data_IF_492470773326
#
_entry.id   IF_492470773326
#
_cell.length_a   1.000
_cell.length_b   1.000
_cell.length_c   1.000
_cell.angle_alpha   90.00
_cell.angle_beta   90.00
_cell.angle_gamma   90.00
#
_symmetry.space_group_name_H-M   'P 1'
#
loop_
_entity.id
_entity.type
_entity.pdbx_description
1 polymer ?
#
# COMPACT_ATOMS: atom_id res chain seq x y z
N UNK A 1 -34.42 4.82 -13.29
CA UNK A 1 -33.29 5.04 -13.04
C UNK A 1 -32.12 4.17 -13.55
N UNK A 2 -31.38 4.32 -14.14
CA UNK A 2 -30.22 3.01 -14.30
C UNK A 2 -28.94 3.38 -13.28
N UNK A 3 -29.10 2.31 -12.58
CA UNK A 3 -28.37 1.52 -11.07
C UNK A 3 -26.93 1.88 -12.71
N UNK A 4 -26.51 2.98 -12.62
CA UNK A 4 -24.97 2.83 -12.89
C UNK A 4 -23.97 1.87 -12.16
N UNK A 5 -24.10 0.47 -12.60
CA UNK A 5 -23.09 -0.61 -12.38
C UNK A 5 -21.76 -0.37 -11.92
N UNK A 6 -21.77 -0.18 -10.35
CA UNK A 6 -20.94 0.13 -9.86
C UNK A 6 -19.57 -0.74 -10.19
N UNK A 7 -18.57 -0.14 -11.10
CA UNK A 7 -17.20 -0.82 -10.77
C UNK A 7 -16.15 0.08 -10.43
N UNK A 8 -16.45 1.23 -9.10
CA UNK A 8 -15.24 2.18 -8.70
C UNK A 8 -15.30 1.78 -7.28
N UNK A 9 -16.06 0.29 -6.74
CA UNK A 9 -15.92 0.12 -5.03
C UNK A 9 -14.62 -0.71 -4.65
N UNK A 10 -13.95 -1.43 -5.40
CA UNK A 10 -12.92 -1.92 -5.60
C UNK A 10 -11.74 -1.18 -5.68
N UNK A 11 -11.25 -0.32 -5.99
CA UNK A 11 -10.56 0.88 -5.75
C UNK A 11 -10.06 1.37 -4.40
N UNK A 12 -11.47 2.24 -4.79
CA UNK A 12 -11.84 2.80 -3.59
C UNK A 12 -11.83 2.57 -2.19
N UNK A 13 -12.00 1.04 -1.93
CA UNK A 13 -12.04 -0.06 -0.89
C UNK A 13 -10.23 -0.05 -0.56
N UNK A 14 -9.65 -0.24 -1.37
CA UNK A 14 -8.63 -0.71 -1.56
C UNK A 14 -7.02 0.73 -1.37
N UNK A 15 -7.77 1.55 -1.68
CA UNK A 15 -6.92 3.27 -1.46
C UNK A 15 -7.59 3.32 0.30
N UNK A 16 -8.54 3.24 0.25
CA UNK A 16 -9.04 3.37 2.38
C UNK A 16 -8.53 2.64 3.36
N UNK A 17 -8.22 1.57 2.54
CA UNK A 17 -7.45 0.44 3.24
C UNK A 17 -6.04 0.75 3.59
N UNK A 18 -5.64 0.82 2.09
CA UNK A 18 -4.17 1.40 2.15
C UNK A 18 -3.20 2.84 2.82
N UNK A 19 -4.42 3.98 2.87
CA UNK A 19 -4.45 5.16 3.99
C UNK A 19 -4.47 4.55 5.30
N UNK A 20 -5.67 4.23 5.60
CA UNK A 20 -5.32 3.61 7.26
C UNK A 20 -4.15 2.73 7.50
N UNK A 21 -3.18 1.79 6.33
CA UNK A 21 -2.44 1.46 6.95
C UNK A 21 -0.81 2.34 6.85
N UNK A 22 -0.50 3.28 5.98
CA UNK A 22 0.26 4.21 5.99
C UNK A 22 0.28 4.87 7.78
N UNK A 23 -1.16 5.39 8.24
CA UNK A 23 -0.84 6.32 8.95
C UNK A 23 -0.41 5.46 10.25
N UNK A 24 -1.33 4.36 10.51
CA UNK A 24 -0.77 3.26 11.26
C UNK A 24 0.71 2.91 11.35
N UNK A 25 1.07 2.83 10.42
CA UNK A 25 2.35 2.48 10.03
C UNK A 25 3.55 4.05 10.80
N UNK A 26 3.02 5.08 10.39
CA UNK A 26 4.19 6.16 10.77
C UNK A 26 3.79 6.18 11.90
N UNK A 27 2.38 6.35 12.95
CA UNK A 27 2.40 6.33 14.25
C UNK A 27 3.10 5.30 14.96
N UNK A 28 3.07 4.10 14.72
CA UNK A 28 3.75 3.23 15.22
C UNK A 28 5.48 3.00 15.22
N UNK A 29 5.86 3.51 13.73
CA UNK A 29 7.52 3.43 13.50
C UNK A 29 7.58 5.03 14.33
N UNK A 30 7.37 5.41 14.42
CA UNK A 30 7.56 6.96 15.09
C UNK A 30 7.42 6.60 17.19
N UNK A 31 6.47 6.32 17.03
CA UNK A 31 6.67 5.39 18.50
C UNK A 31 7.87 4.46 19.10
N UNK A 32 8.12 3.29 18.00
CA UNK A 32 9.06 2.50 18.19
C UNK A 32 10.61 2.98 18.36
N UNK A 33 10.89 4.44 17.25
CA UNK A 33 12.02 4.94 17.14
C UNK A 33 12.22 5.91 18.64
N UNK A 34 11.22 6.37 19.17
CA UNK A 34 11.61 7.12 20.56
C UNK A 34 11.34 6.51 21.33
N UNK A 35 11.28 4.57 21.48
CA UNK A 35 11.63 3.83 22.71
C UNK A 35 13.16 3.05 22.09
N UNK A 36 13.63 3.01 20.74
CA UNK A 36 14.79 2.76 20.69
C UNK A 36 15.62 3.82 20.91
N UNK A 37 15.55 5.24 20.78
CA UNK A 37 16.25 6.59 21.15
C UNK A 37 16.41 6.37 22.76
N UNK A 38 15.18 6.00 23.36
CA UNK A 38 15.21 5.93 25.04
C UNK A 38 15.75 4.70 25.43
N UNK A 39 16.21 3.44 25.15
CA UNK A 39 16.79 2.45 25.31
C UNK A 39 18.38 2.35 26.05
N UNK A 40 17.86 1.74 27.17
CA UNK A 40 19.04 2.17 27.65
C UNK A 40 20.48 0.85 27.40
N UNK A 41 21.52 1.57 27.40
CA UNK A 41 22.56 0.73 26.46
C UNK A 41 23.35 -0.50 26.88
N UNK A 42 22.81 -0.78 27.90
CA UNK A 42 22.65 -2.15 28.68
C UNK A 42 22.00 -3.13 28.37
N UNK A 43 20.99 -3.19 27.50
CA UNK A 43 20.11 -4.04 27.51
C UNK A 43 19.67 -4.07 25.92
N UNK A 44 20.66 -4.50 25.13
CA UNK A 44 20.98 -4.99 23.61
C UNK A 44 19.76 -5.46 23.05
N UNK A 45 19.24 -6.78 23.41
CA UNK A 45 18.24 -7.16 23.72
C UNK A 45 17.05 -6.55 23.09
N UNK A 46 16.67 -5.60 24.11
CA UNK A 46 15.42 -4.82 24.03
C UNK A 46 15.33 -3.98 22.30
N UNK A 47 16.70 -3.34 22.34
CA UNK A 47 16.89 -2.83 21.02
C UNK A 47 16.75 -3.43 19.85
N UNK A 48 17.65 -4.82 19.81
CA UNK A 48 16.99 -5.87 18.84
C UNK A 48 16.02 -5.94 18.48
N UNK A 49 14.54 -5.93 19.89
CA UNK A 49 13.20 -6.76 19.86
C UNK A 49 12.58 -5.01 19.27
N UNK A 50 13.30 -4.23 19.70
CA UNK A 50 12.13 -3.11 18.52
C UNK A 50 12.74 -2.99 17.36
N UNK A 51 13.68 -2.88 16.97
CA UNK A 51 14.09 -2.91 15.97
C UNK A 51 13.65 -3.66 14.63
N UNK A 52 13.71 -4.97 15.24
CA UNK A 52 13.00 -6.20 14.41
C UNK A 52 11.41 -5.87 14.12
N UNK A 53 10.75 -5.18 15.38
CA UNK A 53 9.38 -4.67 15.17
C UNK A 53 9.28 -3.86 13.82
N UNK A 54 10.03 -2.55 13.65
CA UNK A 54 9.87 -1.50 13.00
C UNK A 54 10.23 -2.42 11.78
N UNK A 55 11.29 -3.27 10.93
CA UNK A 55 11.66 -3.62 9.99
C UNK A 55 10.35 -5.02 9.67
N UNK A 56 9.37 -5.37 10.83
CA UNK A 56 8.66 -6.41 10.23
C UNK A 56 7.24 -4.91 9.77
N UNK A 57 7.52 -3.96 10.64
CA UNK A 57 6.07 -2.93 10.08
C UNK A 57 6.59 -2.17 8.33
N UNK A 58 7.75 -2.41 8.25
CA UNK A 58 8.42 -1.29 7.19
C UNK A 58 7.88 -2.47 5.92
N UNK A 59 8.16 -4.32 6.15
CA UNK A 59 8.23 -5.16 5.47
C UNK A 59 6.54 -5.03 4.83
N UNK A 60 5.81 -5.05 6.12
CA UNK A 60 4.17 -5.06 5.64
C UNK A 60 3.68 -4.10 4.68
N UNK A 61 4.26 -2.61 5.25
CA UNK A 61 3.75 -1.27 4.50
C UNK A 61 3.99 -1.83 2.51
N UNK A 62 5.50 -1.86 2.61
CA UNK A 62 5.73 -2.16 1.20
C UNK A 62 5.45 -3.16 0.66
N UNK A 63 5.17 -4.39 1.33
CA UNK A 63 3.96 -5.51 1.00
C UNK A 63 2.77 -4.90 0.37
N UNK A 64 1.91 -3.92 1.02
CA UNK A 64 0.60 -3.23 0.94
C UNK A 64 0.97 -2.23 -0.33
N UNK A 65 2.05 -1.49 -0.65
CA UNK A 65 2.96 -0.52 -1.47
C UNK A 65 3.06 -1.20 -3.04
N UNK A 66 3.26 -2.49 -2.75
CA UNK A 66 3.27 -3.28 -4.31
C UNK A 66 2.13 -3.75 -4.63
N UNK A 67 1.17 -3.83 -3.77
CA UNK A 67 -0.41 -4.45 -3.98
C UNK A 67 -0.64 -3.04 -4.76
N UNK A 68 -1.07 -1.94 -4.51
CA UNK A 68 -1.71 -0.86 -4.64
C UNK A 68 -1.00 -1.08 -5.97
N UNK A 69 0.71 -0.35 -6.15
CA UNK A 69 1.12 -0.12 -7.52
C UNK A 69 0.95 -1.29 -8.77
N UNK A 70 0.72 -2.25 -8.05
CA UNK A 70 0.44 -3.44 -9.47
C UNK A 70 -1.25 -3.23 -9.90
N UNK A 71 -2.38 -2.90 -8.96
CA UNK A 71 -3.49 -2.43 -9.48
C UNK A 71 -3.35 -1.73 -10.00
N UNK A 72 -2.76 -0.23 -9.81
CA UNK A 72 -2.50 0.98 -10.64
C UNK A 72 -2.25 0.30 -12.08
N UNK A 73 -1.05 0.07 -11.84
CA UNK A 73 -0.50 -0.28 -13.23
C UNK A 73 -1.49 -1.60 -14.22
N UNK A 74 -2.08 -2.05 -13.51
CA UNK A 74 -3.12 -3.20 -14.30
C UNK A 74 -4.04 -2.44 -15.02
N UNK A 75 -4.60 -1.49 -14.01
CA UNK A 75 -5.87 -0.89 -14.26
C UNK A 75 -5.03 -0.11 -15.62
N UNK A 76 -4.42 0.91 -16.27
CA UNK A 76 -3.45 1.29 -16.92
C UNK A 76 -3.46 0.53 -18.12
N UNK A 77 -3.26 -1.03 -17.97
CA UNK A 77 -2.64 -1.96 -19.00
C UNK A 77 -3.95 -1.97 -19.56
N UNK A 78 -5.17 -2.42 -18.82
CA UNK A 78 -6.42 -2.61 -19.42
C UNK A 78 -6.77 -1.72 -20.11
N UNK A 79 -7.14 -0.24 -19.65
CA UNK A 79 -6.97 0.74 -20.32
C UNK A 79 -6.72 1.25 -21.95
N UNK A 80 -5.36 0.73 -21.85
CA UNK A 80 -4.46 1.08 -23.47
C UNK A 80 -4.53 -0.58 -24.33
N UNK A 81 -5.05 -1.34 -23.62
CA UNK A 81 -5.32 -2.45 -24.13
C UNK A 81 -6.91 -3.09 -25.11
N UNK A 82 -7.58 -2.18 -23.91
CA UNK A 82 -8.93 -2.17 -24.72
C UNK A 82 -9.50 -0.90 -25.91
N UNK A 83 -8.49 0.37 -25.54
CA UNK A 83 -8.36 1.70 -26.35
C UNK A 83 -7.40 0.82 -27.66
N UNK A 84 -6.72 0.30 -28.07
CA UNK A 84 -5.88 -0.04 -28.88
C UNK A 84 -6.52 -0.90 -29.90
N UNK A 85 -7.48 -1.67 -28.95
CA UNK A 85 -8.25 -3.23 -29.77
C UNK A 85 -9.57 -2.11 -30.44
N UNK A 86 -10.06 -1.11 -30.06
CA UNK A 86 -11.34 -0.05 -30.14
C UNK A 86 -10.14 0.44 -31.48
N UNK A 87 -9.17 1.49 -31.53
CA UNK A 87 -8.54 1.81 -32.64
C UNK A 87 -8.23 0.84 -33.95
N UNK A 88 -8.21 -0.41 -33.62
CA UNK A 88 -7.96 -1.47 -34.65
C UNK A 88 -9.37 -1.75 -35.35
N UNK A 89 -10.57 -1.90 -34.82
CA UNK A 89 -11.72 -2.00 -35.17
C UNK A 89 -12.48 -0.62 -36.11
N UNK A 90 -11.94 0.34 -35.62
CA UNK A 90 -12.39 1.54 -36.55
C UNK A 90 -11.56 1.50 -37.75
N UNK A 91 -10.46 0.83 -38.28
CA UNK A 91 -9.49 1.15 -39.12
C UNK A 91 -10.12 -0.29 -40.37
N UNK A 92 -10.50 -1.28 -39.65
CA UNK A 92 -11.54 -2.49 -40.44
C UNK A 92 -12.81 -1.59 -41.05
#
# INVERSE_FOLDING_TARGET
MQEERQPRDPTRKMLRVFGVKVTQYEERTAALLEQIAAAPDDQPEDLLRLAAEVVDLTADMNRHLREMVGHVLNTQQRVLTDLRAAIERAQE
#
